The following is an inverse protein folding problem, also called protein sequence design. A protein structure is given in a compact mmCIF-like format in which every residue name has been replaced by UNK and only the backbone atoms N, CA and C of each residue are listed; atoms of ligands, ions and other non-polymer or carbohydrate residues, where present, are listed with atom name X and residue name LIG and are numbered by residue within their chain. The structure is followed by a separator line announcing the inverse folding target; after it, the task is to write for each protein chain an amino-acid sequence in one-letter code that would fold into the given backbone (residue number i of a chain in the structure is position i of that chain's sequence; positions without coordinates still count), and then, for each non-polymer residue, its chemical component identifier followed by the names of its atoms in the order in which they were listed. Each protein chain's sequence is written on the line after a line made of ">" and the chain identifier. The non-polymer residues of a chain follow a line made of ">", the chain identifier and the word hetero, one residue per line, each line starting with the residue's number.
data_IF_156237668965
#
_entry.id   IF_156237668965
#
_cell.length_a   1.000
_cell.length_b   1.000
_cell.length_c   1.000
_cell.angle_alpha   90.00
_cell.angle_beta   90.00
_cell.angle_gamma   90.00
#
_symmetry.space_group_name_H-M   'P 1'
#
loop_
_entity.id
_entity.type
_entity.pdbx_description
1 polymer ?
#
# COMPACT_ATOMS: atom_id res chain seq x y z
N UNK A 1 26.29 -17.37 8.40
CA UNK A 1 25.71 -18.05 8.91
C UNK A 1 24.93 -16.93 10.36
N UNK A 2 23.61 -17.29 10.68
CA UNK A 2 22.41 -16.53 11.38
C UNK A 2 22.02 -16.00 10.61
N UNK A 3 20.57 -16.92 9.72
CA UNK A 3 19.38 -16.22 9.64
C UNK A 3 18.34 -15.27 10.81
N UNK A 4 17.90 -14.75 10.99
CA UNK A 4 17.18 -14.00 12.57
C UNK A 4 15.59 -13.61 12.02
N UNK A 5 14.96 -14.76 12.35
CA UNK A 5 13.68 -14.68 12.06
C UNK A 5 12.64 -13.73 13.00
N UNK A 6 12.05 -12.50 12.53
CA UNK A 6 11.38 -12.00 13.52
C UNK A 6 10.58 -13.02 14.11
N UNK A 7 10.38 -13.21 15.47
CA UNK A 7 9.61 -13.97 16.19
C UNK A 7 8.32 -12.77 16.46
N UNK A 8 7.08 -12.37 16.87
CA UNK A 8 6.30 -11.51 17.77
C UNK A 8 6.34 -11.49 19.04
N UNK A 9 6.28 -11.10 19.66
CA UNK A 9 6.27 -10.41 21.36
C UNK A 9 4.67 -10.67 22.06
N UNK A 10 4.64 -11.15 22.60
CA UNK A 10 3.43 -11.03 22.95
C UNK A 10 2.45 -9.95 23.84
N UNK A 11 1.76 -9.11 23.07
CA UNK A 11 1.19 -8.11 23.77
C UNK A 11 0.52 -8.24 25.41
N UNK A 12 1.40 -7.31 26.51
CA UNK A 12 0.26 -8.00 27.56
C UNK A 12 -0.07 -6.37 27.74
N UNK A 13 -1.67 -6.16 27.83
CA UNK A 13 -2.16 -5.09 28.52
C UNK A 13 -2.14 -5.45 30.13
N UNK A 14 -0.92 -4.15 30.89
CA UNK A 14 -1.04 -3.91 32.25
C UNK A 14 -2.69 -3.31 32.53
N UNK A 15 -3.19 -3.71 33.53
CA UNK A 15 -4.34 -3.41 34.21
C UNK A 15 -4.16 -2.54 35.56
N UNK A 16 -3.82 -1.39 35.65
CA UNK A 16 -3.73 -0.57 36.22
C UNK A 16 -4.42 -1.26 38.00
N UNK A 17 -3.75 -1.05 39.16
CA UNK A 17 -5.32 -1.41 39.81
C UNK A 17 -5.68 -0.17 40.68
N UNK A 18 -7.30 -0.08 41.20
CA UNK A 18 -7.81 0.73 42.02
C UNK A 18 -7.16 1.26 43.46
N UNK A 19 -6.97 2.43 43.80
CA UNK A 19 -6.39 2.98 45.04
C UNK A 19 -6.94 2.40 46.24
N UNK A 20 -6.62 2.41 47.15
CA UNK A 20 -7.58 2.42 48.60
C UNK A 20 -6.68 3.49 49.50
N UNK A 21 -7.16 4.10 49.94
CA UNK A 21 -6.67 5.50 50.73
C UNK A 21 -6.28 4.84 51.99
N UNK A 22 -5.12 5.14 52.84
CA UNK A 22 -4.57 5.10 54.19
C UNK A 22 -3.48 6.26 54.21
N UNK A 23 -4.11 7.32 55.19
CA UNK A 23 -3.01 8.12 55.66
C UNK A 23 -1.89 8.21 56.48
N UNK A 24 -0.99 8.22 56.59
CA UNK A 24 0.27 8.94 58.22
C UNK A 24 1.26 9.72 57.31
N UNK A 25 1.30 10.73 57.79
CA UNK A 25 2.28 11.68 57.64
C UNK A 25 3.60 11.20 58.96
N UNK A 26 4.65 11.92 58.00
CA UNK A 26 5.97 12.25 59.24
C UNK A 26 6.89 12.94 57.69
N UNK A 27 6.99 13.96 57.88
CA UNK A 27 8.52 14.95 58.24
C UNK A 27 9.22 15.27 56.63
N UNK A 28 9.48 17.11 56.46
CA UNK A 28 9.98 17.22 55.94
C UNK A 28 11.74 16.65 55.04
N UNK A 29 12.51 16.61 54.22
CA UNK A 29 13.72 16.71 53.97
C UNK A 29 14.11 17.47 52.71
N UNK A 30 14.44 18.73 52.46
CA UNK A 30 14.28 19.28 51.44
C UNK A 30 15.58 18.76 50.48
N UNK A 31 14.94 18.75 48.68
CA UNK A 31 15.76 18.77 47.67
C UNK A 31 15.05 19.34 46.33
N UNK A 32 15.57 20.71 46.46
CA UNK A 32 15.77 21.38 45.48
C UNK A 32 16.62 20.73 44.73
N UNK A 33 15.85 20.23 43.31
CA UNK A 33 16.65 20.01 42.25
C UNK A 33 15.70 20.75 41.06
N UNK A 34 16.74 21.78 40.70
CA UNK A 34 16.60 22.95 39.64
C UNK A 34 16.21 21.76 38.26
N UNK A 35 14.73 22.32 37.78
CA UNK A 35 14.52 21.58 36.17
C UNK A 35 14.90 22.67 35.31
N UNK A 36 16.38 21.85 34.87
CA UNK A 36 16.90 22.41 33.60
C UNK A 36 15.40 22.29 32.61
N UNK A 37 15.11 23.77 31.70
CA UNK A 37 14.19 23.62 30.62
C UNK A 37 14.51 23.02 29.44
N UNK A 38 14.53 21.43 29.17
CA UNK A 38 15.43 20.86 27.92
C UNK A 38 14.66 21.62 26.80
N UNK A 39 15.65 22.31 26.39
CA UNK A 39 15.20 23.09 24.86
C UNK A 39 14.65 21.53 24.14
N UNK A 40 13.57 22.05 23.55
CA UNK A 40 12.78 21.08 22.51
C UNK A 40 13.50 21.26 21.48
N UNK A 41 14.44 20.45 20.87
CA UNK A 41 15.25 20.48 19.37
C UNK A 41 14.29 20.49 18.49
N UNK A 42 14.24 21.97 17.62
CA UNK A 42 14.02 22.09 16.50
C UNK A 42 13.74 20.40 15.68
N UNK A 43 12.47 20.04 15.02
CA UNK A 43 12.35 18.82 14.12
C UNK A 43 13.49 18.67 13.18
N UNK A 44 14.40 17.80 12.80
CA UNK A 44 15.33 17.60 11.91
C UNK A 44 14.28 17.72 11.13
N UNK A 45 14.93 18.45 9.29
CA UNK A 45 14.17 18.65 8.39
C UNK A 45 13.48 17.56 7.68
N UNK A 46 12.64 17.23 6.87
CA UNK A 46 12.22 15.84 6.55
C UNK A 46 13.42 15.66 5.18
N UNK A 47 13.56 13.72 5.37
CA UNK A 47 14.18 13.51 4.50
C UNK A 47 13.92 13.45 2.90
N UNK A 48 14.16 14.16 2.33
CA UNK A 48 13.86 14.28 0.69
C UNK A 48 13.78 13.08 0.03
N UNK A 49 12.63 12.35 -1.00
CA UNK A 49 13.09 11.22 -2.09
C UNK A 49 12.92 11.83 -3.32
N UNK A 50 12.82 10.70 -4.24
CA UNK A 50 12.64 10.97 -5.46
C UNK A 50 11.71 9.28 -5.75
N UNK A 51 10.51 9.26 -5.86
CA UNK A 51 10.01 8.27 -7.11
C UNK A 51 9.28 8.35 -8.00
N UNK A 52 10.31 8.08 -8.84
CA UNK A 52 10.22 8.30 -10.64
C UNK A 52 9.06 7.30 -10.90
N UNK A 53 8.32 8.08 -12.09
CA UNK A 53 7.37 7.11 -12.79
C UNK A 53 7.02 7.33 -14.09
N UNK A 54 6.67 6.63 -14.67
CA UNK A 54 7.19 6.84 -16.62
C UNK A 54 5.70 5.78 -17.23
N UNK A 55 5.65 5.86 -18.02
CA UNK A 55 4.38 4.95 -18.96
C UNK A 55 4.64 3.68 -18.53
N UNK A 56 4.33 2.85 -18.05
CA UNK A 56 3.94 1.43 -17.45
C UNK A 56 5.42 1.53 -16.59
N UNK A 57 5.34 2.10 -15.84
CA UNK A 57 5.62 2.10 -14.63
C UNK A 57 4.33 0.66 -13.82
N UNK A 58 5.30 0.08 -12.84
CA UNK A 58 4.18 -0.95 -11.83
C UNK A 58 3.33 -0.23 -10.85
N UNK A 59 2.47 0.12 -10.63
CA UNK A 59 1.53 1.01 -9.66
C UNK A 59 1.86 0.40 -8.12
N UNK A 60 1.25 -1.28 -8.16
CA UNK A 60 1.66 -1.21 -7.05
C UNK A 60 3.08 -1.04 -6.06
N UNK A 61 4.30 -1.49 -6.67
CA UNK A 61 5.48 -0.77 -6.19
C UNK A 61 5.46 0.56 -6.23
N UNK A 62 5.25 1.35 -7.18
CA UNK A 62 5.11 2.99 -6.92
C UNK A 62 4.39 3.26 -5.73
N UNK A 63 3.13 3.25 -5.46
CA UNK A 63 2.37 3.66 -4.88
C UNK A 63 2.59 2.98 -3.48
N UNK A 64 3.01 2.09 -3.21
CA UNK A 64 3.27 1.54 -1.85
C UNK A 64 4.61 2.41 -1.21
N UNK A 65 5.85 2.42 -2.14
CA UNK A 65 6.71 3.12 -2.00
C UNK A 65 6.54 4.31 -1.60
N UNK A 66 6.04 5.02 -2.52
CA UNK A 66 5.26 6.52 -1.81
C UNK A 66 5.07 6.36 -0.43
N UNK A 67 3.42 6.01 -0.42
CA UNK A 67 2.64 5.64 1.02
C UNK A 67 3.59 5.78 1.94
N UNK A 68 4.35 4.60 2.01
CA UNK A 68 4.97 4.28 3.00
C UNK A 68 6.57 5.16 3.53
N UNK A 69 6.99 5.74 2.45
CA UNK A 69 8.23 6.69 3.09
C UNK A 69 7.21 8.30 3.02
N UNK A 70 5.91 8.52 3.11
CA UNK A 70 5.60 9.64 3.32
C UNK A 70 4.90 8.97 4.49
N UNK A 71 4.49 8.06 5.14
CA UNK A 71 3.75 7.87 6.85
C UNK A 71 4.92 7.84 7.30
N UNK A 72 6.62 7.28 6.99
CA UNK A 72 7.72 8.04 7.73
C UNK A 72 8.05 9.34 7.53
N UNK A 73 7.37 10.17 7.31
CA UNK A 73 7.37 11.63 7.37
C UNK A 73 8.55 12.33 6.60
N UNK A 74 8.76 11.73 5.39
CA UNK A 74 9.55 11.75 4.19
C UNK A 74 9.18 12.66 3.33
N UNK A 75 9.54 14.11 2.59
CA UNK A 75 9.41 14.81 1.69
C UNK A 75 9.27 13.62 0.54
N UNK A 76 8.26 13.35 -0.44
CA UNK A 76 8.51 12.35 -1.19
C UNK A 76 8.05 13.23 -2.92
N UNK A 77 8.62 13.48 -3.73
CA UNK A 77 8.69 13.93 -4.97
C UNK A 77 8.69 12.51 -5.75
N UNK A 78 7.12 12.96 -6.42
CA UNK A 78 7.10 11.92 -7.13
C UNK A 78 7.17 12.59 -8.65
N UNK A 79 8.16 12.17 -9.90
CA UNK A 79 8.22 13.13 -10.97
C UNK A 79 7.81 12.22 -12.04
N UNK A 80 7.48 12.79 -12.98
CA UNK A 80 7.40 12.06 -14.16
C UNK A 80 8.26 11.68 -15.37
N UNK A 81 9.09 11.16 -15.44
CA UNK A 81 10.25 10.54 -16.72
C UNK A 81 9.85 11.09 -18.21
N UNK A 82 8.25 11.10 -17.79
CA UNK A 82 7.67 11.59 -19.35
C UNK A 82 7.67 12.83 -19.70
N UNK A 83 7.42 13.58 -20.47
CA UNK A 83 6.63 14.79 -20.99
C UNK A 83 5.24 15.67 -20.24
N UNK A 84 4.75 14.84 -19.78
CA UNK A 84 3.71 15.08 -19.39
C UNK A 84 3.66 14.13 -17.17
N UNK A 85 3.30 14.77 -16.62
CA UNK A 85 3.25 14.73 -14.80
C UNK A 85 1.68 13.75 -14.98
N UNK A 86 0.98 13.38 -15.95
CA UNK A 86 0.01 12.40 -16.08
C UNK A 86 0.90 11.06 -16.33
N UNK A 87 0.41 9.70 -15.89
CA UNK A 87 0.85 8.72 -16.44
C UNK A 87 0.08 7.57 -16.54
N UNK A 88 0.37 7.06 -17.29
CA UNK A 88 -0.54 5.86 -17.80
C UNK A 88 0.42 4.39 -17.29
N UNK A 89 0.07 3.71 -15.63
CA UNK A 89 1.05 2.92 -15.59
C UNK A 89 0.45 1.29 -15.92
N UNK A 90 0.65 0.30 -15.41
CA UNK A 90 0.74 -0.78 -15.64
C UNK A 90 -0.53 -1.59 -15.72
N UNK A 91 -1.75 -2.31 -15.96
CA UNK A 91 -2.53 -2.39 -15.82
C UNK A 91 -3.78 -1.34 -15.46
N UNK A 92 -3.73 -0.30 -16.34
CA UNK A 92 -4.55 0.22 -16.96
C UNK A 92 -5.00 1.69 -15.58
N UNK A 93 -4.08 1.68 -14.69
CA UNK A 93 -3.92 2.41 -13.49
C UNK A 93 -3.42 3.61 -13.66
N UNK A 94 -3.70 4.82 -13.07
CA UNK A 94 -3.53 6.17 -14.00
C UNK A 94 -2.96 6.39 -12.81
N UNK A 95 -1.68 7.24 -12.61
CA UNK A 95 -0.71 8.25 -11.62
C UNK A 95 -1.14 9.92 -11.86
N UNK A 96 -0.90 10.64 -11.42
CA UNK A 96 -0.21 12.05 -11.50
C UNK A 96 0.91 12.49 -11.11
N UNK A 97 2.36 12.34 -11.27
CA UNK A 97 3.22 13.15 -10.92
C UNK A 97 3.04 14.53 -9.82
N UNK A 98 3.98 14.57 -9.11
CA UNK A 98 4.40 15.91 -8.56
C UNK A 98 5.29 17.22 -9.20
N UNK A 99 5.57 16.61 -10.53
CA UNK A 99 6.49 17.20 -11.41
C UNK A 99 6.82 16.65 -12.14
N UNK A 100 7.77 17.03 -13.29
CA UNK A 100 8.97 16.21 -13.93
C UNK A 100 9.95 15.95 -13.52
N UNK A 101 10.56 15.40 -14.39
CA UNK A 101 12.30 14.55 -13.76
C UNK A 101 13.44 16.12 -13.79
N UNK A 102 12.59 17.13 -15.22
CA UNK A 102 13.78 18.20 -15.34
C UNK A 102 13.06 19.30 -14.32
N UNK A 103 12.27 19.30 -14.11
CA UNK A 103 12.18 20.20 -12.98
C UNK A 103 12.95 19.72 -11.44
N UNK A 104 13.81 18.71 -11.48
CA UNK A 104 14.23 18.33 -10.09
C UNK A 104 16.14 17.61 -10.23
N UNK A 105 16.04 17.62 -11.56
CA UNK A 105 17.25 17.28 -11.70
C UNK A 105 18.55 18.16 -10.75
N UNK A 106 18.25 19.67 -10.21
CA UNK A 106 19.19 20.43 -9.74
C UNK A 106 18.84 19.79 -7.88
N UNK A 107 17.92 19.12 -7.58
CA UNK A 107 17.65 18.75 -6.28
C UNK A 107 18.60 17.50 -6.01
N UNK A 108 19.14 17.53 -4.83
CA UNK A 108 19.24 16.83 -3.56
C UNK A 108 18.98 15.86 -3.19
N UNK A 109 18.56 14.64 -2.91
CA UNK A 109 17.81 13.61 -2.05
C UNK A 109 18.29 12.64 -1.43
N UNK A 110 17.56 12.36 -0.28
CA UNK A 110 18.29 11.69 0.76
C UNK A 110 18.10 9.88 0.07
N UNK A 111 17.21 10.00 -0.42
CA UNK A 111 17.07 8.22 -1.31
C UNK A 111 16.31 8.50 -3.01
N UNK A 112 16.84 7.90 -3.65
CA UNK A 112 16.11 7.70 -5.15
C UNK A 112 15.85 6.07 -4.86
N UNK A 113 14.22 5.72 -5.38
CA UNK A 113 14.06 4.88 -5.75
C UNK A 113 13.35 4.14 -7.08
N UNK A 114 13.84 3.53 -7.29
CA UNK A 114 13.03 2.96 -8.88
C UNK A 114 11.79 2.30 -8.83
N UNK A 115 10.70 2.00 -9.30
CA UNK A 115 10.08 1.35 -9.66
C UNK A 115 10.35 0.41 -10.28
N UNK A 116 9.59 -0.71 -10.68
CA UNK A 116 9.77 -1.77 -12.10
C UNK A 116 8.18 -1.27 -12.93
N UNK A 117 8.06 -2.42 -13.79
CA UNK A 117 7.02 -2.82 -14.52
C UNK A 117 7.78 -2.51 -16.24
N UNK A 118 7.05 -2.85 -17.11
CA UNK A 118 7.21 -2.58 -18.76
C UNK A 118 6.18 -2.07 -19.22
N UNK A 119 6.52 -1.09 -19.95
CA UNK A 119 7.87 -0.38 -20.04
C UNK A 119 8.16 0.20 -19.37
N UNK A 120 7.57 0.50 -17.88
CA UNK A 120 8.35 1.51 -17.14
C UNK A 120 9.76 1.45 -16.59
N UNK A 121 10.53 0.26 -16.54
CA UNK A 121 11.53 0.28 -16.32
C UNK A 121 12.49 0.47 -17.27
N UNK A 122 11.66 0.80 -18.97
CA UNK A 122 12.99 0.63 -19.94
C UNK A 122 12.88 2.62 -19.77
N UNK A 123 11.28 2.85 -20.06
CA UNK A 123 11.55 4.69 -19.80
C UNK A 123 12.17 5.13 -19.02
N UNK A 124 12.23 4.47 -17.85
CA UNK A 124 12.93 5.11 -16.91
C UNK A 124 14.42 4.70 -16.60
N UNK A 125 14.68 4.09 -17.61
CA UNK A 125 16.59 3.61 -17.97
C UNK A 125 16.98 4.70 -19.23
N UNK A 126 15.56 4.71 -20.09
CA UNK A 126 15.97 5.96 -21.14
C UNK A 126 16.20 7.36 -20.88
N UNK A 127 15.81 7.83 -19.76
CA UNK A 127 15.67 8.60 -19.25
C UNK A 127 17.33 9.35 -18.88
N UNK A 128 17.99 10.43 -19.48
CA UNK A 128 19.08 10.60 -19.45
C UNK A 128 19.86 11.79 -18.14
N UNK A 129 18.42 12.79 -18.09
CA UNK A 129 18.14 12.90 -16.77
C UNK A 129 18.02 12.60 -15.78
N UNK A 130 17.48 11.04 -15.63
CA UNK A 130 17.35 10.39 -14.76
C UNK A 130 18.31 9.58 -14.34
N UNK A 131 18.75 9.14 -15.51
CA UNK A 131 20.14 8.42 -14.92
C UNK A 131 21.33 9.34 -14.55
N UNK A 132 21.60 10.62 -15.09
CA UNK A 132 22.43 11.65 -14.23
C UNK A 132 22.20 11.75 -13.08
N UNK A 133 21.17 11.73 -12.85
CA UNK A 133 20.74 11.93 -11.19
C UNK A 133 21.24 10.92 -10.24
N UNK A 134 20.79 9.92 -10.61
CA UNK A 134 21.19 9.16 -9.84
C UNK A 134 22.57 8.31 -9.69
N UNK A 135 23.59 8.68 -10.99
CA UNK A 135 24.46 8.30 -10.92
C UNK A 135 25.11 9.43 -10.14
N UNK A 136 25.22 10.54 -10.01
CA UNK A 136 25.66 11.40 -9.01
C UNK A 136 25.09 11.25 -7.39
N UNK A 137 23.87 10.43 -7.68
CA UNK A 137 23.70 10.41 -6.24
C UNK A 137 24.61 9.08 -5.65
N UNK A 138 25.06 7.88 -6.45
CA UNK A 138 25.57 7.04 -5.91
C UNK A 138 27.18 7.18 -5.68
N UNK A 139 27.31 8.02 -7.04
CA UNK A 139 28.94 8.91 -6.73
C UNK A 139 29.42 9.58 -5.57
N UNK A 140 27.83 10.05 -4.67
CA UNK A 140 27.88 11.12 -3.62
C UNK A 140 28.07 9.87 -2.86
N UNK A 141 27.91 8.82 -2.63
CA UNK A 141 27.74 7.81 -1.49
C UNK A 141 26.25 7.33 -1.06
N UNK A 142 24.85 8.63 -1.48
CA UNK A 142 23.69 8.33 -1.40
C UNK A 142 22.99 6.94 -1.56
N UNK A 143 21.58 7.14 -0.88
CA UNK A 143 20.98 5.68 -0.90
C UNK A 143 20.72 5.97 -2.42
N UNK A 144 20.35 4.82 -2.82
CA UNK A 144 19.51 4.64 -4.16
C UNK A 144 18.61 2.70 -3.91
N UNK A 145 17.87 2.98 -4.88
CA UNK A 145 16.77 1.50 -4.60
C UNK A 145 16.38 1.43 -5.71
N UNK A 146 16.12 -0.03 -6.37
CA UNK A 146 15.17 -0.72 -7.04
C UNK A 146 14.53 -1.69 -7.15
N UNK A 147 13.12 -1.44 -7.79
CA UNK A 147 12.81 -2.96 -7.23
C UNK A 147 12.41 -3.28 -8.68
N UNK A 148 11.90 -4.93 -8.60
CA UNK A 148 11.24 -5.84 -9.65
C UNK A 148 11.98 -5.55 -11.45
N UNK A 149 11.30 -4.83 -11.95
CA UNK A 149 12.49 -5.10 -13.59
C UNK A 149 13.57 -4.22 -12.95
N UNK A 150 13.69 -2.86 -12.54
CA UNK A 150 13.78 -1.67 -12.49
C UNK A 150 15.88 -1.90 -12.10
N UNK A 151 16.27 -3.26 -11.06
CA UNK A 151 17.25 -3.51 -11.03
C UNK A 151 18.23 -3.52 -12.08
N UNK A 152 17.69 -4.67 -12.97
CA UNK A 152 18.27 -5.18 -13.91
C UNK A 152 18.19 -4.22 -15.32
N UNK A 153 17.29 -4.00 -15.37
CA UNK A 153 16.86 -2.58 -16.68
C UNK A 153 17.29 -1.76 -16.79
N UNK A 154 17.27 -0.72 -15.39
CA UNK A 154 17.85 0.62 -15.43
C UNK A 154 19.06 0.46 -14.61
N UNK A 155 19.12 0.39 -13.18
CA UNK A 155 20.63 0.09 -12.36
C UNK A 155 21.77 -0.66 -13.21
N UNK A 156 21.04 -1.78 -13.46
CA UNK A 156 22.49 -2.68 -13.94
C UNK A 156 22.76 -2.39 -15.35
N UNK A 157 21.86 -1.40 -16.29
CA UNK A 157 22.48 -0.72 -17.38
C UNK A 157 23.12 0.22 -17.27
N UNK A 158 23.34 1.26 -16.06
CA UNK A 158 23.93 1.96 -15.79
C UNK A 158 24.90 2.00 -14.95
N UNK A 159 25.53 0.26 -14.80
CA UNK A 159 26.45 0.34 -14.16
C UNK A 159 26.69 0.25 -12.93
N UNK A 160 25.45 0.55 -11.66
CA UNK A 160 25.53 1.11 -10.65
C UNK A 160 25.25 -0.48 -9.69
N UNK A 161 25.25 -1.36 -10.15
CA UNK A 161 25.49 -3.06 -9.40
C UNK A 161 26.72 -3.66 -9.43
N UNK A 162 27.51 -3.08 -9.65
CA UNK A 162 28.50 -3.95 -10.11
C UNK A 162 29.43 -4.41 -8.50
N UNK A 163 29.72 -5.79 -8.57
CA UNK A 163 30.54 -6.25 -7.24
C UNK A 163 29.63 -6.24 -6.42
N UNK A 164 27.94 -6.10 -6.18
CA UNK A 164 27.53 -5.67 -5.13
C UNK A 164 26.52 -7.04 -5.48
N UNK A 165 25.43 -7.26 -4.19
CA UNK A 165 24.76 -8.29 -4.19
C UNK A 165 23.25 -7.48 -4.28
N UNK A 166 22.95 -7.94 -5.31
CA UNK A 166 21.63 -7.56 -6.21
C UNK A 166 20.45 -8.80 -6.16
N UNK A 167 18.96 -8.24 -6.05
CA UNK A 167 18.15 -9.35 -6.29
C UNK A 167 16.83 -8.28 -7.61
N UNK A 168 16.16 -9.31 -8.14
CA UNK A 168 15.24 -8.26 -9.25
C UNK A 168 14.06 -9.60 -9.33
N UNK A 169 12.94 -9.10 -10.28
CA UNK A 169 12.16 -10.12 -10.73
C UNK A 169 12.59 -11.35 -11.00
N UNK A 170 12.20 -12.59 -10.62
CA UNK A 170 12.13 -13.49 -11.15
C UNK A 170 12.60 -13.99 -12.73
N UNK A 171 12.03 -12.94 -13.44
CA UNK A 171 12.46 -13.44 -14.94
C UNK A 171 13.50 -12.55 -15.32
N UNK A 172 14.01 -11.92 -14.45
CA UNK A 172 14.88 -10.70 -14.75
C UNK A 172 16.14 -11.08 -14.20
N UNK A 173 16.50 -12.16 -13.42
CA UNK A 173 17.42 -12.33 -12.31
C UNK A 173 18.87 -12.77 -13.73
N UNK A 174 18.61 -13.14 -14.50
CA UNK A 174 19.58 -13.52 -15.26
C UNK A 174 19.99 -12.27 -16.33
N UNK A 175 19.27 -11.52 -16.63
CA UNK A 175 19.71 -10.37 -16.71
C UNK A 175 20.06 -9.03 -16.11
N UNK A 176 20.46 -9.46 -14.37
CA UNK A 176 21.85 -8.35 -14.23
C UNK A 176 22.87 -8.41 -14.75
N UNK A 177 23.55 -7.81 -14.20
CA UNK A 177 24.63 -7.84 -15.18
C UNK A 177 26.03 -8.69 -14.39
N UNK A 178 26.87 -9.40 -15.25
CA UNK A 178 28.09 -10.57 -14.81
C UNK A 178 28.45 -10.07 -13.29
N UNK A 179 28.80 -8.87 -13.44
CA UNK A 179 29.82 -8.55 -12.23
C UNK A 179 28.57 -7.99 -11.27
N UNK A 180 27.36 -7.96 -10.95
CA UNK A 180 26.71 -8.22 -9.98
C UNK A 180 26.49 -9.42 -9.15
N UNK A 181 26.36 -9.83 -7.81
CA UNK A 181 26.29 -10.93 -7.30
C UNK A 181 24.83 -11.00 -6.87
N UNK A 182 23.93 -12.12 -8.03
CA UNK A 182 22.81 -12.45 -7.68
C UNK A 182 22.77 -13.15 -6.43
N UNK A 183 21.83 -12.56 -5.50
CA UNK A 183 20.75 -13.24 -4.66
C UNK A 183 19.29 -13.59 -4.94
N UNK A 184 18.36 -14.58 -4.23
CA UNK A 184 17.25 -14.26 -4.41
C UNK A 184 16.46 -14.03 -2.95
N UNK A 185 17.05 -12.86 -2.08
CA UNK A 185 15.89 -12.66 -0.90
C UNK A 185 14.94 -11.20 -1.43
N UNK A 186 14.05 -11.74 -0.50
CA UNK A 186 13.20 -10.94 -0.94
C UNK A 186 13.46 -9.23 -1.13
N UNK A 187 14.14 -8.96 -0.51
CA UNK A 187 14.97 -7.69 -0.16
C UNK A 187 16.02 -7.85 0.16
N UNK A 188 16.88 -6.95 -0.65
CA UNK A 188 18.58 -6.94 -0.67
C UNK A 188 19.15 -6.00 -0.42
N UNK A 189 19.93 -5.71 1.05
CA UNK A 189 20.56 -4.48 1.34
C UNK A 189 22.43 -4.78 1.20
N UNK A 190 23.06 -4.47 0.13
CA UNK A 190 24.19 -3.83 0.04
C UNK A 190 25.14 -2.03 0.12
N UNK A 191 25.14 -1.97 1.26
CA UNK A 191 25.87 -0.71 1.24
C UNK A 191 24.76 0.19 1.30
N UNK A 192 24.86 1.03 0.08
CA UNK A 192 24.01 2.05 -0.34
C UNK A 192 23.07 1.68 -1.28
N UNK A 193 22.74 0.44 -1.30
CA UNK A 193 21.76 -0.20 -2.69
C UNK A 193 20.88 -1.00 -1.88
N UNK A 194 19.50 -0.70 -2.33
CA UNK A 194 18.73 -1.16 -2.04
C UNK A 194 17.19 -2.03 -3.14
N UNK A 195 17.80 -3.39 -3.40
CA UNK A 195 16.87 -3.90 -4.16
C UNK A 195 16.01 -5.18 -3.79
N UNK A 196 14.53 -5.18 -4.56
CA UNK A 196 14.01 -6.12 -4.79
C UNK A 196 13.03 -6.88 -5.69
N UNK A 197 12.06 -7.95 -5.28
CA UNK A 197 11.44 -8.63 -6.61
C UNK A 197 10.30 -8.10 -7.03
N UNK A 198 9.39 -7.60 -6.29
CA UNK A 198 8.22 -7.32 -7.28
C UNK A 198 6.87 -6.89 -6.73
N UNK A 199 5.70 -7.14 -7.08
CA UNK A 199 4.52 -6.12 -6.37
C UNK A 199 4.49 -6.65 -4.87
N UNK A 200 4.60 -7.71 -4.61
CA UNK A 200 4.10 -8.72 -3.48
C UNK A 200 5.46 -8.69 -2.63
N UNK A 201 6.67 -8.26 -2.75
CA UNK A 201 7.62 -7.43 -2.01
C UNK A 201 7.58 -6.31 -1.43
N UNK A 202 6.89 -5.46 -2.31
CA UNK A 202 6.97 -3.94 -2.66
C UNK A 202 6.61 -3.50 -0.59
N UNK A 203 5.91 -4.02 0.16
CA UNK A 203 5.68 -3.21 1.20
C UNK A 203 7.25 -3.53 2.49
N UNK A 204 7.84 -4.46 2.18
CA UNK A 204 9.10 -5.39 3.05
C UNK A 204 10.05 -4.48 2.44
N UNK A 205 10.17 -4.14 1.13
CA UNK A 205 11.12 -3.11 0.60
C UNK A 205 11.04 -1.82 0.78
N UNK A 206 9.86 -1.52 0.96
CA UNK A 206 9.55 -0.13 1.60
C UNK A 206 9.58 0.37 3.04
N UNK A 207 9.22 -0.66 3.71
CA UNK A 207 9.44 -0.46 5.41
C UNK A 207 11.31 -0.68 5.42
N UNK A 208 11.83 -1.15 4.61
CA UNK A 208 13.78 -1.87 4.86
C UNK A 208 14.33 0.00 4.12
N UNK A 209 13.58 0.61 3.76
CA UNK A 209 13.79 2.18 3.22
C UNK A 209 13.98 3.34 3.61
N UNK A 210 12.34 2.67 5.04
CA UNK A 210 12.48 3.66 5.94
C UNK A 210 13.48 3.16 7.11
N UNK A 211 13.66 2.25 7.37
CA UNK A 211 14.68 1.42 8.55
C UNK A 211 16.01 2.25 7.91
N UNK A 212 16.15 2.46 6.65
CA UNK A 212 17.65 2.89 6.51
C UNK A 212 17.40 4.83 6.14
N UNK A 213 16.89 4.93 6.15
CA UNK A 213 16.41 6.49 6.37
C UNK A 213 16.53 7.12 7.42
N UNK A 214 15.41 5.98 8.97
CA UNK A 214 15.43 6.70 9.89
C UNK A 214 15.75 5.86 10.92
N UNK A 215 15.70 4.87 10.76
CA UNK A 215 16.21 3.72 11.54
C UNK A 215 15.37 2.82 11.94
N UNK A 216 15.61 1.83 12.76
CA UNK A 216 14.79 0.26 12.66
C UNK A 216 12.92 0.63 13.42
N UNK A 217 13.32 2.11 14.69
CA UNK A 217 12.21 2.21 15.64
C UNK A 217 11.19 3.10 14.26
N UNK A 218 11.57 3.79 13.68
CA UNK A 218 10.54 4.38 12.70
C UNK A 218 9.70 3.63 11.82
N UNK A 219 10.82 2.24 11.78
CA UNK A 219 10.23 1.34 10.97
C UNK A 219 8.93 0.93 11.39
N UNK A 220 9.47 0.28 12.53
CA UNK A 220 8.50 -0.17 13.30
C UNK A 220 7.04 0.22 13.38
N UNK A 221 7.37 2.01 13.76
CA UNK A 221 5.52 2.69 13.83
C UNK A 221 5.45 2.50 12.79
N UNK A 222 6.04 2.93 11.65
CA UNK A 222 5.11 3.12 9.99
C UNK A 222 4.48 1.28 10.20
N UNK A 223 5.48 0.14 10.25
CA UNK A 223 4.86 -1.31 9.87
C UNK A 223 3.57 -1.74 10.75
N UNK A 224 2.99 -1.19 12.28
CA UNK A 224 2.57 -1.35 13.24
C UNK A 224 1.09 -1.17 12.54
N UNK A 225 0.62 0.16 12.26
CA UNK A 225 -0.33 0.37 11.42
C UNK A 225 -1.29 -0.05 10.28
N UNK A 226 -0.08 -0.90 9.42
CA UNK A 226 -0.77 -1.32 8.44
C UNK A 226 -1.27 -2.32 8.36
N UNK A 227 -1.06 -3.01 9.44
CA UNK A 227 -1.64 -5.07 9.39
C UNK A 227 -0.97 -5.70 8.26
N UNK A 228 0.61 -5.76 8.34
CA UNK A 228 1.25 -5.87 7.38
C UNK A 228 1.18 -7.44 8.13
N UNK A 229 1.78 -8.92 6.43
CA UNK A 229 1.60 -10.06 6.94
C UNK A 229 2.77 -10.44 7.88
N UNK A 230 2.40 -11.77 8.89
CA UNK A 230 3.86 -12.14 9.42
C UNK A 230 5.16 -13.33 8.70
N UNK A 231 4.00 -14.02 7.50
CA UNK A 231 4.43 -15.15 6.77
C UNK A 231 4.25 -14.40 5.23
N UNK A 232 5.79 -14.27 4.73
CA UNK A 232 5.64 -13.39 3.63
C UNK A 232 6.25 -14.88 2.45
N UNK A 233 5.66 -14.89 1.69
CA UNK A 233 5.86 -15.83 0.65
C UNK A 233 5.16 -17.72 1.18
N UNK A 234 4.26 -17.30 1.91
CA UNK A 234 3.35 -18.65 1.99
C UNK A 234 2.58 -17.94 1.37
N UNK A 235 1.64 -19.33 0.81
CA UNK A 235 -0.05 -19.16 0.39
C UNK A 235 -0.83 -18.53 1.17
N UNK A 236 -1.58 -17.74 0.58
CA UNK A 236 -2.48 -16.79 1.45
C UNK A 236 -3.75 -17.39 1.39
N UNK A 237 -4.42 -17.78 2.76
CA UNK A 237 -5.75 -17.88 2.92
C UNK A 237 -7.48 -16.70 3.55
N UNK A 238 -8.00 -17.06 3.28
CA UNK A 238 -9.19 -16.24 3.80
C UNK A 238 -9.91 -17.19 4.66
N UNK A 239 -11.20 -16.32 5.70
CA UNK A 239 -12.00 -16.97 6.13
C UNK A 239 -13.65 -17.12 5.37
N UNK A 240 -14.09 -17.48 5.12
CA UNK A 240 -15.39 -18.05 4.57
C UNK A 240 -16.35 -18.60 5.68
N UNK A 241 -17.30 -17.99 5.33
CA UNK A 241 -18.62 -18.19 6.29
C UNK A 241 -19.71 -17.93 5.53
N UNK A 242 -21.08 -18.90 5.58
CA UNK A 242 -22.40 -18.35 4.88
C UNK A 242 -22.48 -18.91 3.38
N UNK A 243 -21.27 -19.73 2.60
CA UNK A 243 -20.52 -19.97 1.60
C UNK A 243 -21.79 -19.90 0.07
N UNK A 244 -21.52 -19.13 -0.75
CA UNK A 244 -22.55 -19.14 -1.79
C UNK A 244 -21.92 -18.94 -2.74
N UNK A 245 -22.28 -19.41 -4.23
CA UNK A 245 -21.41 -19.37 -5.49
C UNK A 245 -21.31 -17.96 -5.72
N UNK A 246 -20.22 -17.46 -6.14
CA UNK A 246 -19.98 -16.01 -6.95
C UNK A 246 -20.01 -16.06 -8.26
N UNK A 247 -21.04 -15.61 -8.73
CA UNK A 247 -21.49 -16.29 -10.02
C UNK A 247 -21.04 -14.26 -11.01
N UNK A 248 -20.92 -14.52 -12.18
CA UNK A 248 -20.85 -13.60 -13.33
C UNK A 248 -21.32 -13.83 -14.49
N UNK A 249 -21.76 -13.15 -15.42
CA UNK A 249 -22.38 -13.54 -16.75
C UNK A 249 -21.37 -13.62 -17.77
N UNK A 250 -21.32 -12.72 -18.16
CA UNK A 250 -19.97 -12.63 -19.63
C UNK A 250 -18.47 -11.91 -19.47
N UNK A 251 -18.90 -11.00 -18.59
CA UNK A 251 -17.44 -10.13 -18.28
C UNK A 251 -17.97 -9.12 -16.84
N UNK A 252 -17.21 -9.55 -15.93
CA UNK A 252 -16.83 -9.23 -14.29
C UNK A 252 -17.03 -7.49 -14.23
N UNK A 253 -18.16 -7.22 -13.94
CA UNK A 253 -18.13 -5.94 -13.74
C UNK A 253 -17.64 -5.40 -12.00
N UNK A 254 -16.68 -4.59 -12.34
CA UNK A 254 -16.65 -4.22 -10.52
C UNK A 254 -16.98 -2.47 -10.50
N UNK A 255 -17.07 -1.90 -9.45
CA UNK A 255 -16.96 -0.39 -8.92
C UNK A 255 -16.20 -0.33 -7.77
N UNK A 256 -15.37 0.36 -8.09
CA UNK A 256 -13.88 0.88 -7.03
C UNK A 256 -14.56 2.31 -6.98
N UNK A 257 -15.08 2.49 -6.10
CA UNK A 257 -15.32 4.71 -5.29
C UNK A 257 -13.83 4.50 -4.99
N UNK A 258 -13.34 5.64 -5.72
CA UNK A 258 -12.59 6.78 -4.88
C UNK A 258 -12.77 8.09 -4.60
N UNK A 259 -12.28 8.74 -3.39
CA UNK A 259 -12.77 9.93 -2.76
C UNK A 259 -11.04 10.71 -2.97
N UNK A 260 -10.88 12.19 -2.12
CA UNK A 260 -10.31 12.83 -1.38
C UNK A 260 -9.87 11.89 0.06
N UNK A 261 -8.71 11.82 0.05
CA UNK A 261 -8.12 11.08 1.16
C UNK A 261 -8.74 9.83 1.47
N UNK A 262 -8.98 8.79 0.12
CA UNK A 262 -9.03 7.36 -0.03
C UNK A 262 -7.49 6.65 0.39
N UNK A 263 -7.35 5.56 0.81
CA UNK A 263 -6.17 4.97 1.03
C UNK A 263 -5.66 4.14 -0.22
N UNK A 264 -4.40 5.05 -0.61
CA UNK A 264 -4.32 5.17 -2.40
C UNK A 264 -3.31 3.27 -2.48
N UNK A 265 -2.66 2.53 -1.05
CA UNK A 265 -2.65 1.73 -1.72
C UNK A 265 -3.83 0.38 -1.81
N UNK A 266 -4.49 0.42 -1.00
CA UNK A 266 -5.64 -0.51 -0.77
C UNK A 266 -6.49 -0.35 -2.40
N UNK A 267 -6.79 0.89 -2.86
CA UNK A 267 -7.67 1.13 -4.03
C UNK A 267 -6.62 0.56 -5.34
N UNK A 268 -4.86 0.26 -5.18
CA UNK A 268 -4.31 0.41 -6.11
C UNK A 268 -4.53 -1.21 -6.27
N UNK A 269 -4.29 -1.91 -5.20
CA UNK A 269 -4.25 -2.83 -5.36
C UNK A 269 -5.63 -3.69 -5.78
N UNK A 270 -6.48 -3.58 -4.91
CA UNK A 270 -7.80 -3.86 -5.65
C UNK A 270 -8.04 -3.62 -7.21
N UNK A 271 -7.46 -2.38 -7.78
CA UNK A 271 -7.73 -1.98 -8.98
C UNK A 271 -6.81 -2.63 -10.24
N UNK A 272 -5.34 -3.04 -9.66
CA UNK A 272 -4.36 -3.30 -10.94
C UNK A 272 -4.58 -5.10 -10.66
N UNK A 273 -4.88 -6.00 -9.20
CA UNK A 273 -5.14 -7.05 -9.41
C UNK A 273 -6.59 -7.95 -10.02
N UNK A 274 -7.40 -7.46 -9.78
CA UNK A 274 -8.72 -7.14 -10.27
C UNK A 274 -8.34 -7.09 -12.27
N UNK A 275 -8.10 -5.99 -12.57
CA UNK A 275 -7.53 -6.14 -14.18
C UNK A 275 -6.80 -7.10 -14.68
N UNK A 276 -5.53 -7.44 -13.85
CA UNK A 276 -4.71 -8.82 -14.19
C UNK A 276 -5.59 -9.89 -14.15
N UNK A 277 -6.45 -9.92 -13.04
CA UNK A 277 -7.71 -11.01 -13.36
C UNK A 277 -8.90 -10.79 -14.66
N UNK A 278 -8.30 -9.89 -15.52
CA UNK A 278 -9.48 -9.96 -16.30
C UNK A 278 -10.85 -9.33 -16.18
N UNK A 279 -11.25 -8.70 -14.56
CA UNK A 279 -12.41 -7.44 -14.29
C UNK A 279 -12.50 -6.88 -15.16
N UNK A 280 -13.72 -6.10 -15.47
CA UNK A 280 -13.85 -4.95 -16.06
C UNK A 280 -13.62 -4.15 -14.76
N UNK A 281 -12.73 -3.29 -13.94
CA UNK A 281 -12.92 -2.64 -12.85
C UNK A 281 -13.28 -0.82 -13.38
N UNK A 282 -14.32 -0.46 -12.93
CA UNK A 282 -14.49 1.39 -13.32
C UNK A 282 -14.19 1.87 -11.67
N UNK A 283 -13.43 2.62 -11.88
CA UNK A 283 -12.98 3.75 -10.89
C UNK A 283 -13.46 4.86 -11.32
N UNK A 284 -14.56 4.96 -9.77
CA UNK A 284 -15.02 5.82 -10.09
C UNK A 284 -15.46 7.38 -9.17
N UNK A 285 -15.14 8.46 -9.14
CA UNK A 285 -14.23 9.71 -8.29
C UNK A 285 -16.01 10.07 -8.01
N UNK A 286 -15.96 10.01 -6.49
CA UNK A 286 -16.70 10.33 -5.93
C UNK A 286 -17.10 12.01 -5.42
N UNK A 287 -15.74 12.73 -6.13
CA UNK A 287 -15.77 14.21 -6.00
C UNK A 287 -16.38 14.55 -7.19
N UNK A 288 -16.32 16.04 -7.51
CA UNK A 288 -16.58 16.66 -8.64
C UNK A 288 -15.49 16.48 -9.84
N UNK A 289 -14.37 16.11 -9.73
CA UNK A 289 -13.57 15.91 -10.62
C UNK A 289 -12.96 14.28 -10.58
N UNK A 290 -12.19 14.42 -11.92
CA UNK A 290 -11.59 12.98 -11.69
C UNK A 290 -10.83 12.74 -11.10
N UNK A 291 -9.83 13.52 -11.01
CA UNK A 291 -8.55 13.89 -10.10
C UNK A 291 -8.30 13.90 -8.62
N UNK A 292 -8.21 12.80 -7.70
CA UNK A 292 -8.28 13.16 -6.57
C UNK A 292 -7.32 12.88 -5.66
N UNK A 293 -7.10 13.23 -4.59
CA UNK A 293 -5.52 13.67 -3.87
C UNK A 293 -6.05 12.50 -2.92
N UNK A 294 -5.28 11.51 -2.58
CA UNK A 294 -5.66 10.19 -1.61
C UNK A 294 -4.41 10.43 -0.24
N UNK A 295 -4.80 9.88 0.96
CA UNK A 295 -4.64 9.88 2.20
C UNK A 295 -3.34 10.56 2.48
N UNK A 296 -2.15 9.85 1.53
CA UNK A 296 -0.68 9.89 1.49
C UNK A 296 -0.47 10.88 0.37
N UNK A 297 -0.86 11.70 -0.51
CA UNK A 297 -1.27 12.60 -1.40
C UNK A 297 -0.93 12.13 -2.78
N UNK A 298 -0.56 10.55 -2.57
CA UNK A 298 -1.11 10.22 -4.30
C UNK A 298 -1.98 10.63 -5.23
N UNK A 299 -1.47 11.00 -6.13
CA UNK A 299 -3.13 11.52 -6.97
C UNK A 299 -3.51 10.54 -8.41
N UNK A 300 -4.51 10.26 -8.36
CA UNK A 300 -5.20 9.02 -8.69
C UNK A 300 -6.22 9.60 -9.47
N UNK A 301 -5.84 9.46 -10.90
CA UNK A 301 -7.65 9.72 -11.76
C UNK A 301 -7.90 8.78 -11.88
N UNK A 302 -9.61 8.95 -11.76
CA UNK A 302 -10.54 8.34 -12.20
C UNK A 302 -11.04 7.51 -13.34
N UNK A 303 -11.40 6.94 -13.78
CA UNK A 303 -12.16 6.26 -15.31
C UNK A 303 -13.38 7.87 -15.62
N UNK A 304 -14.06 7.63 -14.62
CA UNK A 304 -15.28 8.61 -14.54
C UNK A 304 -15.76 9.04 -13.34
N UNK A 305 -16.84 9.89 -13.58
CA UNK A 305 -17.22 10.60 -12.17
C UNK A 305 -18.49 9.32 -11.91
N UNK A 306 -18.66 9.48 -9.98
CA UNK A 306 -19.78 8.46 -9.66
C UNK A 306 -21.33 8.85 -10.18
N UNK A 307 -21.42 10.32 -10.58
CA UNK A 307 -22.52 10.62 -11.28
C UNK A 307 -23.14 9.93 -12.63
N UNK A 308 -21.59 9.11 -13.25
CA UNK A 308 -21.79 8.08 -14.43
C UNK A 308 -21.90 6.99 -13.97
N UNK A 309 -20.93 6.70 -13.01
CA UNK A 309 -20.92 5.27 -12.57
C UNK A 309 -22.31 4.82 -12.30
N UNK A 310 -23.16 5.60 -10.88
CA UNK A 310 -24.48 5.26 -10.68
C UNK A 310 -25.21 4.87 -11.70
N UNK A 311 -25.28 5.33 -12.90
CA UNK A 311 -26.14 4.74 -14.44
C UNK A 311 -25.39 3.09 -14.80
N UNK A 312 -25.08 2.86 -13.81
CA UNK A 312 -24.70 1.26 -14.79
C UNK A 312 -24.31 0.62 -13.73
N UNK A 313 -24.58 -1.10 -13.83
CA UNK A 313 -24.90 -2.09 -13.05
C UNK A 313 -23.04 -2.62 -12.83
N UNK A 314 -23.36 -3.56 -11.48
CA UNK A 314 -22.24 -4.22 -11.25
C UNK A 314 -22.38 -5.61 -10.47
N UNK A 315 -21.62 -6.37 -10.70
CA UNK A 315 -21.27 -7.73 -10.03
C UNK A 315 -20.93 -8.17 -8.34
N UNK A 316 -19.96 -6.38 -8.79
CA UNK A 316 -19.74 -6.47 -7.40
C UNK A 316 -18.95 -4.65 -7.32
N UNK A 317 -19.16 -4.02 -5.41
CA UNK A 317 -19.17 -3.17 -5.07
C UNK A 317 -18.29 -2.92 -3.90
N UNK A 318 -16.83 -2.49 -4.56
CA UNK A 318 -15.57 -2.57 -3.07
C UNK A 318 -15.30 -1.42 -2.92
N UNK A 319 -15.39 -0.97 -1.53
CA UNK A 319 -14.49 0.17 -0.93
C UNK A 319 -13.47 -0.31 -0.14
N UNK A 320 -12.60 0.97 -0.64
CA UNK A 320 -10.92 1.23 -0.40
C UNK A 320 -11.09 1.81 1.24
N UNK A 321 -10.34 1.55 1.99
CA UNK A 321 -9.98 2.49 3.45
C UNK A 321 -9.73 3.76 3.14
N UNK A 322 -9.17 4.41 4.42
CA UNK A 322 -8.38 5.52 4.12
C UNK A 322 -9.77 6.46 4.86
N UNK A 323 -9.49 6.90 6.44
CA UNK A 323 -10.58 7.87 7.11
C UNK A 323 -11.23 8.65 6.18
N UNK A 324 -10.65 9.79 5.67
CA UNK A 324 -11.56 11.00 5.39
C UNK A 324 -12.22 10.27 3.87
N UNK A 325 -11.69 9.62 3.00
CA UNK A 325 -11.86 8.78 1.72
C UNK A 325 -13.38 8.27 2.62
N UNK A 326 -13.57 7.15 2.95
CA UNK A 326 -14.50 6.41 4.11
C UNK A 326 -15.59 7.36 3.81
N UNK A 327 -15.03 8.45 4.97
CA UNK A 327 -16.40 9.96 5.15
C UNK A 327 -16.46 10.04 3.73
N UNK A 328 -16.18 10.87 3.16
CA UNK A 328 -16.74 11.10 1.56
C UNK A 328 -17.49 10.01 0.99
N UNK A 329 -17.26 8.74 1.34
CA UNK A 329 -18.28 7.82 0.81
C UNK A 329 -19.16 7.63 1.47
N UNK A 330 -19.08 7.90 2.78
CA UNK A 330 -20.24 7.56 3.92
C UNK A 330 -21.09 9.04 3.49
N UNK A 331 -20.89 10.17 3.10
CA UNK A 331 -21.66 11.49 3.08
C UNK A 331 -22.17 11.46 1.60
N UNK A 332 -22.12 10.37 0.54
CA UNK A 332 -22.54 10.63 -0.64
C UNK A 332 -23.60 9.10 -0.50
N UNK A 333 -24.87 10.49 -0.65
CA UNK A 333 -26.15 9.79 -1.04
C UNK A 333 -26.42 8.99 -2.04
N UNK A 334 -25.62 9.52 -3.06
CA UNK A 334 -25.62 8.35 -4.40
C UNK A 334 -24.64 7.48 -3.94
N UNK A 335 -23.77 7.15 -3.98
CA UNK A 335 -23.26 5.87 -3.44
C UNK A 335 -23.92 5.17 -2.39
N UNK A 336 -24.59 5.21 -0.83
CA UNK A 336 -25.05 4.65 -0.19
C UNK A 336 -26.26 4.22 -1.12
N UNK A 337 -26.85 4.70 -1.45
CA UNK A 337 -28.02 4.19 -2.41
C UNK A 337 -27.79 3.14 -3.12
N UNK A 338 -26.60 3.45 -3.87
CA UNK A 338 -26.08 1.89 -4.71
C UNK A 338 -25.86 0.86 -4.08
N UNK A 339 -25.14 1.15 -2.63
CA UNK A 339 -24.89 0.45 -2.15
C UNK A 339 -26.01 -0.76 -1.45
N UNK A 340 -27.12 0.00 -1.25
CA UNK A 340 -28.45 -0.19 -0.52
C UNK A 340 -29.02 -1.43 -1.87
N UNK A 341 -28.90 -0.90 -2.68
CA UNK A 341 -29.57 -1.30 -4.07
C UNK A 341 -28.72 -2.66 -4.27
N UNK A 342 -27.28 -2.41 -4.29
CA UNK A 342 -26.28 -3.77 -4.02
C UNK A 342 -27.14 -5.24 -3.45
N UNK A 343 -27.26 -4.63 -1.85
CA UNK A 343 -27.46 -5.58 -0.80
C UNK A 343 -28.45 -5.85 -0.89
N UNK A 344 -29.62 -5.34 -1.03
CA UNK A 344 -31.11 -5.48 -1.25
C UNK A 344 -31.14 -6.60 -2.29
N UNK A 345 -30.51 -6.45 -3.32
CA UNK A 345 -30.82 -7.68 -4.20
C UNK A 345 -29.62 -8.72 -4.14
N UNK A 346 -28.88 -9.04 -3.14
CA UNK A 346 -28.17 -10.02 -2.96
C UNK A 346 -27.13 -9.98 -3.27
N UNK A 347 -26.86 -9.16 -4.26
CA UNK A 347 -25.34 -9.00 -5.13
C UNK A 347 -24.10 -8.48 -4.15
N UNK A 348 -23.12 -8.71 -4.72
CA UNK A 348 -21.71 -8.48 -3.99
C UNK A 348 -21.09 -7.23 -3.67
N UNK A 349 -20.96 -6.91 -2.62
CA UNK A 349 -20.21 -5.93 -2.07
C UNK A 349 -19.17 -6.44 -1.04
N UNK A 350 -18.55 -5.07 -1.09
CA UNK A 350 -17.15 -5.13 0.26
C UNK A 350 -16.48 -4.15 0.61
N UNK A 351 -15.63 -4.04 1.46
CA UNK A 351 -15.00 -3.05 2.33
C UNK A 351 -13.64 -3.67 2.84
N UNK A 352 -12.66 -2.45 2.38
CA UNK A 352 -11.48 -2.62 3.58
C UNK A 352 -10.73 -1.51 4.62
N UNK A 353 -10.66 -1.93 5.24
CA UNK A 353 -9.72 -1.09 6.50
C UNK A 353 -11.01 -0.16 6.94
N UNK A 354 -11.04 1.55 6.56
CA UNK A 354 -12.30 1.97 7.91
C UNK A 354 -13.25 1.56 6.89
N UNK A 355 -13.69 1.65 6.10
CA UNK A 355 -14.85 1.68 4.82
C UNK A 355 -16.01 0.62 5.67
N UNK A 356 -15.72 -0.75 6.38
CA UNK A 356 -16.33 -1.65 7.10
C UNK A 356 -17.31 -0.95 7.80
N UNK A 357 -16.55 -0.28 9.04
CA UNK A 357 -17.24 0.43 9.86
C UNK A 357 -17.98 2.01 9.96
N UNK A 358 -17.10 2.26 8.80
CA UNK A 358 -17.46 4.28 8.33
C UNK A 358 -18.96 3.97 7.67
N UNK A 359 -18.46 3.27 6.87
CA UNK A 359 -19.76 3.06 5.23
C UNK A 359 -20.58 1.96 5.77
N UNK A 360 -20.65 0.67 5.88
CA UNK A 360 -21.11 -0.10 5.97
C UNK A 360 -22.14 -0.68 7.37
N UNK A 361 -21.30 -0.53 8.21
CA UNK A 361 -22.14 -0.60 9.50
C UNK A 361 -22.77 0.84 9.75
N UNK A 362 -22.01 1.79 9.73
CA UNK A 362 -22.91 3.06 10.19
C UNK A 362 -24.14 3.33 8.92
N UNK A 363 -24.29 2.93 8.05
CA UNK A 363 -25.59 2.71 6.88
C UNK A 363 -26.54 1.23 7.08
N UNK A 364 -26.01 0.68 7.80
CA UNK A 364 -26.42 -0.87 8.74
C UNK A 364 -26.61 -1.71 7.35
N UNK A 365 -25.74 -2.08 6.46
CA UNK A 365 -25.32 -2.90 5.42
C UNK A 365 -24.72 -3.72 6.06
N UNK A 366 -24.37 -4.22 7.60
CA UNK A 366 -23.92 -5.20 7.95
C UNK A 366 -24.77 -6.08 9.07
N UNK A 367 -26.48 -5.35 8.96
CA UNK A 367 -27.38 -6.01 9.70
C UNK A 367 -27.02 -8.00 9.70
N UNK A 368 -26.92 -8.02 10.51
CA UNK A 368 -26.85 -9.71 10.39
C UNK A 368 -25.69 -10.46 9.75
N UNK A 369 -24.73 -9.48 9.23
CA UNK A 369 -23.39 -10.33 8.95
C UNK A 369 -22.41 -9.68 9.86
N UNK A 370 -21.33 -10.81 9.23
CA UNK A 370 -20.01 -10.76 10.27
C UNK A 370 -18.83 -10.04 9.29
N UNK A 371 -18.68 -8.84 9.89
CA UNK A 371 -17.26 -8.54 9.24
C UNK A 371 -16.38 -8.01 10.49
N UNK A 372 -14.89 -7.78 9.52
CA UNK A 372 -13.62 -7.48 10.05
C UNK A 372 -13.67 -5.87 9.43
N UNK A 373 -12.57 -5.51 9.96
CA UNK A 373 -11.97 -3.47 9.94
C UNK A 373 -10.90 -3.51 10.37
N UNK A 374 -10.47 -2.06 10.32
CA UNK A 374 -9.57 -1.54 10.63
C UNK A 374 -9.29 -2.32 11.98
N UNK A 375 -8.21 -2.18 12.70
CA UNK A 375 -8.29 -2.89 14.67
C UNK A 375 -8.89 -1.94 15.13
N UNK A 376 -8.55 -0.32 14.78
CA UNK A 376 -8.83 0.60 15.58
C UNK A 376 -10.20 1.24 15.54
N UNK A 377 -11.08 0.82 14.67
CA UNK A 377 -12.32 1.01 13.91
C UNK A 377 -13.05 -0.13 14.65
N UNK A 378 -12.85 -1.05 14.78
CA UNK A 378 -13.58 -2.57 14.85
C UNK A 378 -14.59 -2.61 16.49
N UNK A 379 -14.11 -1.40 17.36
CA UNK A 379 -15.09 -1.48 18.05
C UNK A 379 -16.28 -0.72 18.06
N UNK A 380 -16.93 -0.14 16.61
CA UNK A 380 -17.90 0.70 15.99
C UNK A 380 -18.44 -0.57 15.45
N UNK A 381 -18.15 -1.68 15.35
CA UNK A 381 -18.87 -2.94 14.42
C UNK A 381 -19.29 -3.33 15.99
N UNK A 382 -21.08 -3.51 15.26
CA UNK A 382 -22.42 -4.18 16.26
C UNK A 382 -21.91 -5.59 16.37
N UNK A 383 -21.07 -6.18 15.55
CA UNK A 383 -20.54 -7.62 15.99
C UNK A 383 -19.04 -7.60 15.58
N UNK A 384 -18.13 -7.94 16.41
CA UNK A 384 -16.55 -8.12 16.65
C UNK A 384 -16.37 -9.47 16.60
N UNK A 385 -17.36 -10.51 16.77
CA UNK A 385 -16.89 -11.60 16.66
C UNK A 385 -15.84 -12.51 15.49
N UNK A 386 -15.56 -11.49 14.46
CA UNK A 386 -14.82 -12.48 13.64
C UNK A 386 -13.58 -10.74 13.15
N UNK A 387 -13.45 -9.46 14.05
CA UNK A 387 -12.78 -8.46 13.77
C UNK A 387 -11.31 -8.57 13.92
N UNK A 388 -10.45 -10.21 13.83
CA UNK A 388 -9.64 -10.14 13.77
C UNK A 388 -9.10 -11.31 12.54
N UNK A 389 -9.91 -11.63 11.97
CA UNK A 389 -9.65 -12.22 10.45
C UNK A 389 -9.03 -10.71 9.25
N UNK A 390 -7.80 -11.48 8.74
CA UNK A 390 -7.15 -10.36 7.75
C UNK A 390 -8.36 -9.96 6.42
N UNK A 391 -9.00 -11.51 6.22
CA UNK A 391 -9.73 -11.19 4.76
C UNK A 391 -11.11 -12.48 5.78
N UNK A 392 -12.32 -11.68 5.47
CA UNK A 392 -13.31 -12.52 5.48
C UNK A 392 -14.69 -12.15 5.07
N UNK A 393 -15.66 -13.29 4.39
CA UNK A 393 -16.43 -13.34 3.45
C UNK A 393 -17.40 -13.85 4.17
N UNK A 394 -18.47 -13.27 4.28
CA UNK A 394 -19.90 -13.96 4.46
C UNK A 394 -20.92 -14.03 3.52
N UNK A 395 -21.19 -14.82 2.80
CA UNK A 395 -22.06 -15.08 1.88
C UNK A 395 -21.64 -14.44 0.58
N UNK A 396 -22.45 -12.88 0.30
CA UNK A 396 -22.30 -11.83 -0.52
C UNK A 396 -21.31 -10.41 0.17
N UNK A 397 -20.78 -10.51 1.09
CA UNK A 397 -20.04 -9.69 1.58
C UNK A 397 -18.60 -10.48 1.94
N UNK A 398 -17.47 -9.26 1.53
CA UNK A 398 -16.05 -9.53 1.70
C UNK A 398 -15.68 -8.57 2.44
N UNK A 399 -15.17 -8.54 3.64
CA UNK A 399 -14.27 -7.47 3.93
C UNK A 399 -12.79 -7.62 4.48
N UNK A 400 -12.31 -6.71 4.98
CA UNK A 400 -10.63 -6.82 5.29
C UNK A 400 -9.97 -5.54 5.87
N UNK A 401 -8.90 -5.79 7.20
CA UNK A 401 -8.30 -5.13 7.75
C UNK A 401 -7.34 -3.61 7.24
N UNK A 402 -6.90 -3.94 6.40
CA UNK A 402 -5.91 -2.30 6.01
C UNK A 402 -5.12 -2.80 5.33
N UNK A 403 -4.14 -2.09 4.85
CA UNK A 403 -3.01 -1.86 4.05
C UNK A 403 -2.82 -2.87 3.93
N UNK A 404 -1.37 -3.93 4.31
CA UNK A 404 -0.78 -4.82 4.81
C UNK A 404 -1.77 -6.09 4.65
N UNK A 405 -3.65 -6.16 4.44
CA UNK A 405 -4.10 -7.22 3.74
C UNK A 405 -4.98 -7.04 1.97
N UNK A 406 -4.60 -5.76 1.67
CA UNK A 406 -5.35 -5.21 0.54
C UNK A 406 -5.07 -6.47 -0.48
N UNK A 407 -3.48 -7.49 -0.71
CA UNK A 407 -3.52 -7.97 -1.83
C UNK A 407 -4.20 -9.49 -1.15
N UNK A 408 -4.07 -9.81 0.17
CA UNK A 408 -5.17 -10.86 0.17
C UNK A 408 -6.74 -10.73 0.32
N UNK A 409 -6.86 -9.26 0.12
CA UNK A 409 -8.33 -8.85 -0.16
C UNK A 409 -8.55 -8.93 -1.63
N UNK A 410 -7.94 -8.39 -2.56
CA UNK A 410 -7.60 -8.79 -3.92
C UNK A 410 -8.33 -10.50 -3.99
N UNK A 411 -6.73 -10.78 -3.60
CA UNK A 411 -6.64 -12.40 -4.51
C UNK A 411 -7.27 -13.36 -4.05
N UNK A 412 -8.01 -12.86 -2.81
CA UNK A 412 -9.44 -14.04 -2.44
C UNK A 412 -10.73 -13.61 -2.97
N UNK A 413 -11.23 -12.53 -3.63
CA UNK A 413 -11.80 -12.10 -4.89
C UNK A 413 -12.14 -12.49 -6.08
N UNK A 414 -10.15 -12.92 -6.27
CA UNK A 414 -10.23 -13.56 -7.41
C UNK A 414 -10.34 -15.05 -7.61
N UNK A 415 -9.78 -15.50 -5.96
CA UNK A 415 -10.28 -16.70 -5.66
C UNK A 415 -11.56 -17.57 -6.02
N UNK A 416 -12.36 -16.48 -5.82
CA UNK A 416 -14.11 -16.20 -5.17
C UNK A 416 -14.84 -16.98 -6.62
N UNK A 417 -13.92 -16.18 -7.71
CA UNK A 417 -14.91 -15.51 -9.21
C UNK A 417 -13.83 -16.64 -10.12
N UNK A 418 -12.76 -16.43 -9.85
CA UNK A 418 -12.02 -17.54 -11.18
C UNK A 418 -11.18 -19.25 -10.50
N UNK A 419 -11.57 -19.11 -8.75
CA UNK A 419 -10.72 -20.27 -8.45
C UNK A 419 -9.78 -20.18 -7.63
N UNK A 420 -9.07 -21.06 -6.98
CA UNK A 420 -7.71 -20.73 -6.23
C UNK A 420 -6.62 -21.21 -7.18
N UNK A 421 -6.86 -22.36 -7.88
CA UNK A 421 -5.49 -21.78 -9.15
C UNK A 421 -5.27 -20.15 -9.81
N UNK A 422 -6.30 -20.39 -9.89
CA UNK A 422 -5.74 -18.56 -10.93
C UNK A 422 -5.39 -17.30 -10.08
N UNK A 423 -6.03 -17.46 -8.76
CA UNK A 423 -5.64 -16.81 -7.50
C UNK A 423 -4.06 -17.03 -7.17
N UNK A 424 -3.54 -18.66 -7.05
CA UNK A 424 -2.27 -18.67 -6.60
C UNK A 424 -1.44 -18.33 -7.68
N UNK A 425 -1.41 -18.49 -9.36
CA UNK A 425 -0.58 -17.91 -10.03
C UNK A 425 -0.63 -16.80 -10.20
N UNK A 426 -1.81 -15.54 -10.13
CA UNK A 426 -1.63 -14.71 -10.27
C UNK A 426 -0.52 -14.10 -8.71
N UNK A 427 -0.76 -14.48 -7.71
CA UNK A 427 -0.04 -14.43 -6.41
C UNK A 427 1.23 -14.86 -6.99
N UNK A 428 1.85 -15.94 -7.63
CA UNK A 428 3.34 -16.27 -7.42
C UNK A 428 3.74 -14.89 -8.69
N UNK A 429 3.04 -14.59 -9.92
CA UNK A 429 3.44 -13.47 -10.95
C UNK A 429 3.64 -12.55 -10.15
N UNK A 430 3.22 -11.92 -9.10
CA UNK A 430 3.49 -10.72 -8.35
C UNK A 430 3.99 -11.03 -7.65
N UNK A 431 4.63 -12.22 -7.03
CA UNK A 431 5.83 -12.51 -5.92
C UNK A 431 5.30 -12.28 -4.67
N UNK A 432 4.32 -12.41 -4.51
CA UNK A 432 3.59 -12.69 -3.18
C UNK A 432 3.47 -13.83 -2.31
N UNK A 433 3.77 -15.29 -2.87
CA UNK A 433 4.17 -16.58 -2.46
C UNK A 433 5.27 -17.25 -2.86
#
# INVERSE_FOLDING_TARGET
>A
MATRHLLPLPFVYKTLPRSRSKSTTTALGSALRSFSSSTMASPLPPKKVLVPIAHGTEPIEAVITIDVLRRAGADVTVASAEKDIRVDACWGVKLVADALISDVASTTFDLISLPGGLPGSETLRDCGELESIVKKQAEGGGLYAAICAAPAVALGSWGLLKGLKATCYPSFIEKLPSDAILVESRVQIDGQVVTSRGPGTALEYSVALVEKLYGKEKADEVAGPMVLRDQHGVEFSFTEINPIPWKFDSSLQILVPIANGTEEMEATMIIDILRRAKANVVVASVEDKLEIVASRKVKLPADMLLDEAVKLQYDLILLPGGLPGAQAFSNSEKLIDLLRKQAESGKLYGAICASPAIVLEAHGLLKGKKATAYPALCHKLTDQSYSENRVLVDGNLITSRGPGTSMEFALAIVEKFFGRQNALDLAKTLVFI
#
